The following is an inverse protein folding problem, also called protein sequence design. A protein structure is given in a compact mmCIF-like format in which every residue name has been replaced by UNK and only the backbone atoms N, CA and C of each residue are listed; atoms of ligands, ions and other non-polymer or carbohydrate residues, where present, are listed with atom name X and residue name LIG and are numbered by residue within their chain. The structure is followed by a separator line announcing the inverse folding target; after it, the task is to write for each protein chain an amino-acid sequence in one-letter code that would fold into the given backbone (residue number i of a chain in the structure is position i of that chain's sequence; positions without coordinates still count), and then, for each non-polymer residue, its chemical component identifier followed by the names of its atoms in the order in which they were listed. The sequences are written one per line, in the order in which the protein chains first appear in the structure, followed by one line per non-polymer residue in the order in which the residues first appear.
data_IF_751457290995
#
_entry.id   IF_751457290995
#
_cell.length_a   1.000
_cell.length_b   1.000
_cell.length_c   1.000
_cell.angle_alpha   90.00
_cell.angle_beta   90.00
_cell.angle_gamma   90.00
#
_symmetry.space_group_name_H-M   'P 1'
#
loop_
_entity.id
_entity.type
_entity.pdbx_description
1 polymer ?
#
# COMPACT_ATOMS: atom_id res chain seq x y z
N UNK A 1 -13.00 3.31 -28.80
CA UNK A 1 -13.18 4.71 -28.09
C UNK A 1 -13.11 4.60 -26.62
N UNK A 2 -12.03 4.85 -25.73
CA UNK A 2 -11.83 4.76 -24.28
C UNK A 2 -12.65 5.31 -23.31
N UNK A 3 -14.02 4.86 -22.51
CA UNK A 3 -14.71 5.84 -22.03
C UNK A 3 -13.57 6.89 -20.68
N UNK A 4 -13.98 7.66 -20.44
CA UNK A 4 -13.26 8.39 -19.33
C UNK A 4 -13.52 7.76 -18.04
N UNK A 5 -14.21 7.25 -17.58
CA UNK A 5 -13.94 6.19 -16.32
C UNK A 5 -12.37 5.73 -16.82
N UNK A 6 -12.68 4.92 -18.04
CA UNK A 6 -11.14 3.73 -18.26
C UNK A 6 -9.65 4.81 -17.91
N UNK A 7 -9.84 6.01 -18.40
CA UNK A 7 -8.77 6.75 -18.38
C UNK A 7 -8.36 7.35 -17.15
N UNK A 8 -9.68 7.77 -16.86
CA UNK A 8 -9.10 8.24 -14.87
C UNK A 8 -9.00 7.05 -14.43
N UNK A 9 -8.93 5.97 -14.69
CA UNK A 9 -8.40 4.64 -13.85
C UNK A 9 -7.25 4.62 -14.15
N UNK A 10 -6.88 4.85 -15.23
CA UNK A 10 -5.22 4.40 -16.09
C UNK A 10 -4.35 5.50 -15.23
N UNK A 11 -5.13 6.57 -15.26
CA UNK A 11 -3.73 8.04 -14.71
C UNK A 11 -3.90 7.80 -13.26
N UNK A 12 -5.02 7.39 -12.59
CA UNK A 12 -5.15 6.90 -10.71
C UNK A 12 -3.69 5.45 -10.82
N UNK A 13 -3.83 4.84 -11.15
CA UNK A 13 -2.34 3.81 -11.62
C UNK A 13 -1.24 3.69 -11.95
N UNK A 14 -0.83 4.64 -13.29
CA UNK A 14 -0.02 5.00 -13.53
C UNK A 14 0.88 5.87 -13.35
N UNK A 15 2.26 5.67 -13.08
CA UNK A 15 3.53 6.28 -12.45
C UNK A 15 3.65 5.78 -11.23
N UNK A 16 2.73 5.06 -10.45
CA UNK A 16 3.04 4.72 -9.10
C UNK A 16 3.28 3.56 -8.67
N UNK A 17 4.18 3.12 -7.54
CA UNK A 17 4.42 1.86 -7.17
C UNK A 17 3.94 1.60 -5.66
N UNK A 18 4.03 -0.08 -5.66
CA UNK A 18 3.07 -0.69 -4.57
C UNK A 18 4.48 -1.42 -4.59
N UNK A 19 4.93 -1.69 -2.83
CA UNK A 19 5.84 -2.36 -2.57
C UNK A 19 4.97 -3.94 -1.56
N UNK A 20 5.12 -4.78 -2.20
CA UNK A 20 4.76 -6.19 -1.55
C UNK A 20 5.34 -6.94 -0.95
N UNK A 21 5.27 -7.17 0.35
CA UNK A 21 6.00 -8.37 1.17
C UNK A 21 5.01 -9.33 1.69
N UNK A 22 6.23 -10.28 1.08
CA UNK A 22 5.62 -11.63 1.17
C UNK A 22 6.09 -12.35 0.89
N UNK A 23 6.83 -13.58 2.06
CA UNK A 23 7.67 -14.67 1.84
C UNK A 23 7.55 -15.56 0.90
N UNK A 24 6.44 -15.99 0.02
CA UNK A 24 6.15 -16.55 -0.65
C UNK A 24 5.99 -16.40 -2.09
N UNK A 25 6.81 -16.57 -2.94
CA UNK A 25 7.30 -16.20 -4.28
C UNK A 25 6.02 -16.12 -5.26
N UNK A 26 5.29 -17.39 -4.95
CA UNK A 26 4.18 -17.51 -6.13
C UNK A 26 3.03 -16.42 -5.94
N UNK A 27 2.77 -15.72 -4.49
CA UNK A 27 2.24 -14.90 -4.29
C UNK A 27 2.75 -13.08 -4.70
N UNK A 28 4.53 -13.33 -4.91
CA UNK A 28 4.93 -11.89 -5.18
C UNK A 28 5.04 -12.17 -6.44
N UNK A 29 4.76 -12.95 -7.29
CA UNK A 29 4.97 -12.73 -9.23
C UNK A 29 3.27 -12.67 -9.59
N UNK A 30 2.39 -12.95 -8.61
CA UNK A 30 0.67 -13.21 -9.18
C UNK A 30 0.39 -11.28 -8.74
N UNK A 31 1.12 -10.85 -7.42
CA UNK A 31 1.15 -9.38 -7.77
C UNK A 31 1.84 -8.83 -8.55
N UNK A 32 2.99 -9.16 -8.84
CA UNK A 32 3.90 -8.16 -10.17
C UNK A 32 2.70 -8.09 -11.40
N UNK A 33 2.89 -9.43 -11.54
CA UNK A 33 2.00 -9.76 -13.07
C UNK A 33 0.42 -9.17 -12.98
N UNK A 34 -0.08 -9.02 -11.55
CA UNK A 34 -1.87 -8.57 -11.86
C UNK A 34 -1.20 -6.83 -11.76
N UNK A 35 -0.26 -6.30 -10.94
CA UNK A 35 -0.22 -4.81 -10.63
C UNK A 35 0.26 -4.10 -12.24
N UNK A 36 1.26 -5.02 -12.88
CA UNK A 36 2.03 -4.67 -13.96
C UNK A 36 1.50 -4.51 -15.31
N UNK A 37 0.49 -5.53 -15.23
CA UNK A 37 -0.52 -5.28 -16.63
C UNK A 37 -1.18 -4.06 -16.31
N UNK A 38 -1.62 -3.32 -15.28
CA UNK A 38 -2.26 -2.15 -14.73
C UNK A 38 -1.41 -1.24 -14.73
N UNK A 39 -0.35 -1.10 -15.24
CA UNK A 39 0.60 -0.24 -15.02
C UNK A 39 1.52 0.21 -13.94
N UNK A 40 0.80 -0.18 -13.11
CA UNK A 40 1.66 -0.04 -11.42
C UNK A 40 2.94 -0.54 -11.61
N UNK A 41 3.73 -0.07 -10.97
CA UNK A 41 5.27 0.10 -10.67
C UNK A 41 5.33 -1.06 -9.63
N UNK A 42 5.87 -2.55 -9.48
CA UNK A 42 5.83 -3.00 -8.36
C UNK A 42 7.21 -3.06 -7.92
N UNK A 43 7.53 -3.17 -6.53
CA UNK A 43 8.65 -3.79 -5.80
C UNK A 43 8.47 -4.46 -4.83
N UNK A 44 8.84 -5.66 -4.87
CA UNK A 44 8.31 -7.12 -4.11
C UNK A 44 9.49 -7.07 -2.92
N UNK A 45 9.49 -7.76 -2.12
CA UNK A 45 10.05 -8.20 -0.77
C UNK A 45 9.67 -9.51 -0.13
N UNK A 46 10.85 -10.15 0.00
CA UNK A 46 10.60 -11.91 0.27
C UNK A 46 10.46 -11.96 2.30
N UNK A 47 11.03 -10.60 2.71
CA UNK A 47 10.95 -10.55 4.20
C UNK A 47 10.72 -8.82 5.10
N UNK A 48 10.33 -9.11 6.43
CA UNK A 48 10.49 -7.51 6.32
C UNK A 48 11.27 -6.83 6.58
N UNK A 49 12.34 -7.60 6.82
CA UNK A 49 13.70 -6.67 6.64
C UNK A 49 14.27 -5.72 5.33
N UNK A 50 14.10 -6.57 4.05
CA UNK A 50 14.21 -5.95 3.06
C UNK A 50 12.98 -4.83 2.53
N UNK A 51 11.59 -5.75 3.20
CA UNK A 51 10.86 -4.51 2.96
C UNK A 51 11.38 -2.89 3.74
N UNK A 52 10.95 -2.95 4.50
CA UNK A 52 12.01 -1.46 4.71
C UNK A 52 12.82 -0.97 4.57
N UNK A 53 14.27 -2.00 3.90
CA UNK A 53 14.90 -1.01 3.19
C UNK A 53 14.53 -0.48 2.20
N UNK A 54 14.01 -1.27 1.10
CA UNK A 54 13.55 -0.69 -0.09
C UNK A 54 12.41 0.61 0.32
N UNK A 55 11.55 0.39 1.22
CA UNK A 55 10.60 1.78 2.01
C UNK A 55 11.25 2.85 2.11
N UNK A 56 12.89 2.57 2.52
CA UNK A 56 13.48 3.78 3.38
C UNK A 56 14.33 4.45 2.08
N UNK A 57 14.77 3.75 0.74
CA UNK A 57 15.29 4.15 -0.33
C UNK A 57 14.33 4.51 -1.93
N UNK A 58 13.34 4.22 -1.53
CA UNK A 58 12.30 3.75 -2.75
C UNK A 58 10.99 4.80 -2.56
N UNK A 59 10.55 5.21 -3.96
CA UNK A 59 9.09 6.26 -4.06
C UNK A 59 8.28 4.97 -3.39
N UNK A 60 7.73 5.19 -2.68
CA UNK A 60 6.27 3.99 -2.76
C UNK A 60 5.21 4.79 -2.01
N UNK A 61 4.25 4.03 -2.90
CA UNK A 61 2.81 4.89 -3.04
C UNK A 61 1.78 4.42 -2.32
N UNK A 62 2.03 2.60 -1.85
CA UNK A 62 1.30 1.93 -1.46
C UNK A 62 1.84 0.56 -1.08
N UNK A 63 1.56 0.22 0.43
CA UNK A 63 2.33 -1.37 0.63
C UNK A 63 0.81 -2.36 0.79
N UNK A 64 1.94 -3.51 0.51
CA UNK A 64 0.77 -4.78 0.74
C UNK A 64 1.72 -5.41 0.94
N UNK A 65 1.05 -6.10 2.77
CA UNK A 65 2.18 -6.89 3.39
C UNK A 65 1.45 -8.24 4.00
N UNK A 66 1.96 -9.23 3.80
CA UNK A 66 1.49 -10.49 4.34
C UNK A 66 1.59 -10.38 6.03
N UNK A 67 0.70 -11.19 6.48
CA UNK A 67 0.52 -10.97 7.79
C UNK A 67 1.30 -12.50 8.69
N UNK A 68 1.64 -13.11 8.09
CA UNK A 68 2.10 -14.30 8.41
C UNK A 68 3.61 -14.59 7.48
N UNK A 69 4.68 -14.06 7.94
CA UNK A 69 5.79 -14.58 7.16
C UNK A 69 6.59 -15.83 7.58
N UNK A 70 6.16 -16.91 8.49
CA UNK A 70 6.55 -18.02 8.30
C UNK A 70 5.47 -19.20 8.96
N UNK A 71 5.72 -20.30 8.50
CA UNK A 71 4.64 -21.77 7.86
C UNK A 71 4.21 -21.97 9.39
N UNK A 72 5.51 -21.76 10.59
CA UNK A 72 5.44 -22.02 11.56
C UNK A 72 5.15 -20.68 12.55
N UNK A 73 4.87 -19.51 12.34
CA UNK A 73 4.81 -19.10 13.14
C UNK A 73 2.78 -18.30 13.11
N UNK A 74 2.24 -18.98 14.15
CA UNK A 74 0.98 -18.56 14.07
C UNK A 74 0.61 -17.83 14.40
N UNK A 75 1.07 -16.83 15.18
CA UNK A 75 0.69 -15.60 15.60
C UNK A 75 -0.10 -13.77 15.11
N UNK A 76 1.08 -14.34 14.10
CA UNK A 76 0.87 -13.04 13.03
C UNK A 76 1.62 -11.70 13.98
N UNK A 77 3.00 -12.03 14.67
CA UNK A 77 3.05 -11.45 15.40
C UNK A 77 4.55 -10.37 14.60
N UNK A 78 4.67 -11.50 13.59
CA UNK A 78 6.18 -10.52 12.21
C UNK A 78 5.20 -9.62 11.60
N UNK A 79 3.59 -10.21 11.31
CA UNK A 79 3.24 -8.99 10.60
C UNK A 79 2.82 -7.95 11.02
N UNK A 80 2.46 -8.07 12.23
CA UNK A 80 1.73 -6.73 13.34
C UNK A 80 3.35 -5.90 13.76
N UNK A 81 4.05 -6.28 13.66
CA UNK A 81 5.58 -5.76 14.04
C UNK A 81 5.96 -4.88 12.88
N UNK A 82 6.37 -5.75 11.37
CA UNK A 82 6.26 -4.77 10.13
C UNK A 82 5.17 -3.90 10.02
N UNK A 83 3.57 -4.20 9.92
CA UNK A 83 2.84 -2.86 10.03
C UNK A 83 3.26 -1.82 11.28
N UNK A 84 3.61 -1.88 12.40
CA UNK A 84 4.20 -0.82 12.86
C UNK A 84 5.63 -0.01 12.66
N UNK A 85 6.33 -0.69 12.23
CA UNK A 85 7.50 -0.08 11.30
C UNK A 85 7.19 0.50 10.31
N UNK A 86 6.91 0.13 9.57
CA UNK A 86 6.56 0.47 7.99
C UNK A 86 5.26 2.39 8.62
N UNK A 87 4.59 2.09 9.47
CA UNK A 87 3.77 2.97 9.89
C UNK A 87 5.49 4.19 11.06
N UNK A 88 5.96 3.58 11.39
CA UNK A 88 7.09 4.77 11.97
C UNK A 88 7.65 5.28 10.97
N UNK A 89 8.40 4.60 9.87
CA UNK A 89 8.69 5.51 9.14
C UNK A 89 8.02 6.17 7.98
N UNK A 90 6.76 5.75 7.49
CA UNK A 90 5.76 6.51 6.53
C UNK A 90 4.54 6.48 7.33
N UNK A 91 4.08 7.54 7.99
CA UNK A 91 3.13 7.71 9.04
C UNK A 91 1.57 7.71 8.19
N UNK A 92 2.05 8.08 7.00
CA UNK A 92 0.86 8.17 6.08
C UNK A 92 0.87 7.54 4.68
N UNK A 93 1.37 6.35 4.97
CA UNK A 93 1.26 5.33 3.63
C UNK A 93 0.42 4.32 3.84
N UNK A 94 -0.52 4.43 3.19
CA UNK A 94 -1.58 3.39 2.58
C UNK A 94 -0.91 1.70 2.99
N UNK A 95 -1.38 1.31 3.94
CA UNK A 95 -0.95 -0.26 4.14
C UNK A 95 -2.33 -1.40 3.85
N UNK A 96 -2.17 -2.01 2.91
CA UNK A 96 -3.18 -3.38 2.79
C UNK A 96 -2.66 -4.52 3.47
N UNK A 97 -3.27 -5.14 4.68
CA UNK A 97 -2.85 -6.20 4.87
C UNK A 97 -3.52 -7.68 4.39
N UNK A 98 -2.81 -8.44 4.06
CA UNK A 98 -3.04 -9.83 3.29
C UNK A 98 -2.88 -10.82 4.73
N UNK A 99 -4.14 -11.55 4.88
CA UNK A 99 -4.45 -12.15 5.95
C UNK A 99 -4.83 -13.55 5.76
N UNK A 100 -4.47 -14.79 6.52
CA UNK A 100 -5.34 -15.85 6.07
C UNK A 100 -7.01 -15.88 6.63
N UNK A 101 -7.78 -16.74 6.27
CA UNK A 101 -9.03 -16.64 7.25
C UNK A 101 -9.29 -16.82 8.81
N UNK A 102 -8.06 -17.49 9.24
CA UNK A 102 -7.67 -17.77 10.55
C UNK A 102 -7.54 -16.87 11.13
N UNK A 103 -6.44 -15.58 11.13
CA UNK A 103 -6.07 -14.69 11.24
C UNK A 103 -7.32 -13.13 11.20
N UNK A 104 -8.53 -13.06 10.80
CA UNK A 104 -9.31 -12.07 10.20
C UNK A 104 -9.38 -10.56 11.84
N UNK A 105 -9.00 -11.76 12.89
CA UNK A 105 -9.57 -10.87 14.09
C UNK A 105 -8.13 -9.79 14.40
N UNK A 106 -7.21 -10.52 13.91
CA UNK A 106 -5.69 -9.73 14.31
C UNK A 106 -5.63 -8.34 12.86
N UNK A 107 -6.39 -8.57 11.59
CA UNK A 107 -6.37 -7.72 10.79
C UNK A 107 -7.07 -6.73 10.86
N UNK A 108 -8.39 -7.13 11.49
CA UNK A 108 -8.97 -6.06 11.95
C UNK A 108 -8.89 -5.06 13.02
N UNK A 109 -8.11 -5.69 13.57
CA UNK A 109 -7.77 -4.50 15.09
C UNK A 109 -6.39 -4.09 14.58
N UNK A 110 -5.47 -4.30 13.13
CA UNK A 110 -4.69 -3.60 12.68
C UNK A 110 -5.40 -2.10 12.08
N UNK A 111 -6.68 -2.22 11.26
CA UNK A 111 -7.33 -1.43 10.46
C UNK A 111 -7.81 -0.46 11.39
N UNK A 112 -7.98 -0.89 12.45
CA UNK A 112 -8.65 0.16 13.80
C UNK A 112 -7.41 1.04 14.30
N UNK A 113 -6.10 0.22 14.06
CA UNK A 113 -5.04 0.80 14.17
C UNK A 113 -4.25 1.91 13.13
N UNK A 114 -5.07 1.96 12.30
CA UNK A 114 -4.66 2.58 10.90
C UNK A 114 -4.20 1.91 9.76
N UNK A 115 -4.42 0.38 9.28
CA UNK A 115 -4.14 0.17 8.37
C UNK A 115 -5.50 0.19 7.51
N UNK A 116 -5.22 0.44 6.10
CA UNK A 116 -6.21 0.94 5.41
C UNK A 116 -7.11 0.04 4.71
N UNK A 117 -6.95 -1.17 4.99
CA UNK A 117 -7.45 -2.19 4.61
C UNK A 117 -6.83 -3.73 4.49
N UNK A 118 -8.06 -4.79 4.75
CA UNK A 118 -7.43 -6.31 4.88
C UNK A 118 -8.18 -6.85 3.48
N UNK A 119 -7.49 -7.82 3.07
CA UNK A 119 -7.59 -8.94 1.71
C UNK A 119 -7.48 -10.18 2.32
N UNK A 120 -8.54 -11.29 2.42
CA UNK A 120 -7.56 -12.34 3.02
C UNK A 120 -7.53 -13.84 1.57
N UNK A 121 -6.65 -14.41 2.03
CA UNK A 121 -5.89 -15.55 0.99
C UNK A 121 -7.04 -16.59 1.09
N UNK A 122 -7.01 -16.85 0.07
CA UNK A 122 -7.09 -16.13 -1.31
C UNK A 122 -8.01 -15.45 -2.06
N UNK A 123 -7.19 -13.97 -2.96
CA UNK A 123 -7.76 -12.59 -3.16
C UNK A 123 -8.73 -12.81 -3.93
N UNK A 124 -9.66 -12.17 -4.28
CA UNK A 124 -10.36 -12.06 -6.08
C UNK A 124 -9.25 -10.68 -6.44
N UNK A 125 -8.88 -10.85 -7.58
CA UNK A 125 -8.54 -9.77 -8.22
C UNK A 125 -8.87 -8.81 -8.41
N UNK A 126 -10.10 -8.32 -8.87
CA UNK A 126 -11.20 -7.17 -8.88
C UNK A 126 -11.29 -6.18 -7.89
N UNK A 127 -11.66 -7.36 -6.57
CA UNK A 127 -11.62 -6.99 -5.26
C UNK A 127 -10.40 -5.93 -5.08
N UNK A 128 -9.39 -6.58 -4.95
CA UNK A 128 -7.69 -6.12 -4.59
C UNK A 128 -7.24 -4.69 -5.00
N UNK A 129 -7.78 -5.04 -6.84
CA UNK A 129 -7.41 -3.90 -7.67
C UNK A 129 -8.24 -2.57 -7.50
N UNK A 130 -9.67 -2.92 -6.83
CA UNK A 130 -10.50 -1.74 -6.63
C UNK A 130 -9.99 -1.44 -5.39
N UNK A 131 -9.75 -2.08 -4.52
CA UNK A 131 -9.08 -1.40 -2.92
C UNK A 131 -7.79 -0.35 -3.51
N UNK A 132 -6.72 -0.99 -4.27
CA UNK A 132 -5.63 -0.47 -4.84
C UNK A 132 -5.66 1.04 -5.30
N UNK A 133 -6.58 0.62 -6.25
CA UNK A 133 -7.06 1.95 -6.81
C UNK A 133 -7.50 2.81 -6.04
N UNK A 134 -8.36 2.84 -5.31
CA UNK A 134 -9.48 3.89 -4.30
C UNK A 134 -8.12 4.69 -3.24
N UNK A 135 -7.08 3.32 -2.88
CA UNK A 135 -6.24 4.12 -1.98
C UNK A 135 -5.15 4.59 -2.71
N UNK A 136 -4.76 4.63 -3.93
CA UNK A 136 -3.88 5.04 -4.74
C UNK A 136 -4.67 6.73 -5.12
N UNK A 137 -5.66 6.84 -5.48
CA UNK A 137 -6.70 8.28 -5.50
C UNK A 137 -6.77 9.01 -4.33
N UNK A 138 -6.91 8.53 -3.22
CA UNK A 138 -7.30 8.67 -1.52
C UNK A 138 -5.45 9.14 -1.52
N UNK A 139 -4.61 8.44 -1.71
CA UNK A 139 -3.03 9.56 -1.56
C UNK A 139 -2.54 10.11 -2.62
N UNK A 140 -3.18 10.33 -3.62
CA UNK A 140 -2.80 11.31 -4.80
C UNK A 140 -3.35 12.69 -4.10
N UNK A 141 -4.83 12.50 -3.80
CA UNK A 141 -5.75 13.66 -3.36
C UNK A 141 -5.08 14.49 -2.04
N UNK A 142 -4.42 13.82 -0.89
CA UNK A 142 -4.51 14.10 0.29
C UNK A 142 -2.64 14.85 -0.24
N UNK A 143 -2.32 14.29 -1.23
CA UNK A 143 -0.65 14.70 -1.24
C UNK A 143 -1.26 15.80 -1.87
N UNK A 144 -1.56 16.03 -2.89
CA UNK A 144 -2.29 17.40 -3.52
C UNK A 144 -2.62 18.46 -2.54
N UNK A 145 -3.30 17.99 -1.95
CA UNK A 145 -4.59 18.62 -0.49
C UNK A 145 -3.01 19.32 0.39
N UNK A 146 -1.85 18.65 0.56
CA UNK A 146 -0.39 19.18 1.17
C UNK A 146 -0.41 20.05 0.51
N UNK A 147 0.54 20.26 -0.58
CA UNK A 147 0.73 20.91 -1.56
C UNK A 147 0.09 21.87 -2.05
N UNK A 148 -1.02 22.03 -1.70
CA UNK A 148 -1.41 23.02 -2.03
C UNK A 148 -1.30 23.97 -0.37
N UNK A 149 -1.76 23.52 0.93
CA UNK A 149 -1.93 23.63 1.53
C UNK A 149 -0.08 24.71 2.09
N UNK A 150 0.76 24.07 1.70
CA UNK A 150 2.46 24.28 1.79
C UNK A 150 1.91 25.86 0.96
N UNK A 151 1.73 25.75 -0.55
CA UNK A 151 2.01 26.82 -1.25
C UNK A 151 0.97 27.95 -0.87
N UNK A 152 0.11 27.64 -0.23
CA UNK A 152 -1.02 28.96 0.26
C UNK A 152 0.03 29.36 1.55
N UNK A 153 0.93 29.13 2.60
CA UNK A 153 1.32 29.39 3.77
C UNK A 153 2.64 29.88 3.33
N UNK A 154 3.19 29.68 1.96
CA UNK A 154 4.43 30.37 1.63
C UNK A 154 4.24 31.74 1.26
N UNK A 155 3.36 31.30 0.41
CA UNK A 155 2.25 33.05 -0.21
C UNK A 155 2.05 33.85 1.30
N UNK A 156 1.51 33.55 2.34
CA UNK A 156 1.37 34.18 2.81
C UNK A 156 2.38 34.99 3.90
N UNK A 157 3.89 34.12 4.16
CA UNK A 157 4.72 34.31 4.32
C UNK A 157 4.73 35.80 3.51
N UNK A 158 5.50 35.70 2.47
CA UNK A 158 6.14 36.65 1.35
C UNK A 158 4.85 38.08 0.98
N UNK A 159 3.78 37.41 1.62
CA UNK A 159 2.58 39.14 1.39
C UNK A 159 2.81 39.31 3.01
N UNK A 160 3.47 38.54 3.96
CA UNK A 160 3.42 39.33 5.72
C UNK A 160 4.63 39.62 5.33
N UNK A 161 5.74 39.36 4.48
CA UNK A 161 7.08 40.32 4.86
C UNK A 161 7.47 41.38 4.63
#
# INVERSE_FOLDING_TARGET
MRSATTDALRRSLMNRTVLVIDDNEAVRTAFDVLLSIHGVRTLTAASPPEGLALLAREPVHLVIQDMNFRREATSGAEGVQLFHAIRAQRPELPVILLTAWTHLETAVELVKQGAADYVAKPWEDARLLTSVRNLLDLQRAQADAQALRTERAAARERLAA
#
